data_IF_315615188272
#
_entry.id   IF_315615188272
#
_cell.length_a   1.000
_cell.length_b   1.000
_cell.length_c   1.000
_cell.angle_alpha   90.00
_cell.angle_beta   90.00
_cell.angle_gamma   90.00
#
_symmetry.space_group_name_H-M   'P 1'
#
loop_
_entity.id
_entity.type
_entity.pdbx_description
1 polymer ?
#
# COMPACT_ATOMS: atom_id res chain seq x y z
N UNK A 1 8.01 4.73 -12.23
CA UNK A 1 7.34 3.26 -11.59
C UNK A 1 7.29 2.68 -12.58
N UNK A 2 6.65 2.78 -13.24
CA UNK A 2 6.36 1.64 -14.48
C UNK A 2 7.27 1.25 -14.95
N UNK A 3 8.81 2.06 -15.28
CA UNK A 3 9.85 1.36 -16.13
C UNK A 3 10.39 0.65 -14.89
N UNK A 4 10.76 1.01 -13.67
CA UNK A 4 10.96 0.21 -12.67
C UNK A 4 10.55 -0.99 -12.32
N UNK A 5 8.94 -1.47 -12.63
CA UNK A 5 8.39 -2.25 -12.37
C UNK A 5 8.54 -3.34 -13.39
N UNK A 6 8.75 -2.53 -14.61
CA UNK A 6 9.27 -3.33 -16.13
C UNK A 6 10.65 -4.07 -15.95
N UNK A 7 11.38 -3.17 -15.25
CA UNK A 7 12.71 -3.87 -15.31
C UNK A 7 12.73 -5.40 -13.94
N UNK A 8 11.82 -5.08 -13.15
CA UNK A 8 11.85 -6.10 -11.91
C UNK A 8 11.19 -7.18 -12.57
N UNK A 9 10.42 -7.25 -13.29
CA UNK A 9 9.64 -8.25 -14.22
C UNK A 9 10.10 -9.15 -15.27
N UNK A 10 11.01 -8.55 -15.77
CA UNK A 10 11.88 -9.01 -17.53
C UNK A 10 12.91 -9.23 -16.71
N UNK A 11 13.54 -9.13 -15.19
CA UNK A 11 15.00 -9.75 -14.47
C UNK A 11 14.33 -10.78 -14.15
N UNK A 12 12.88 -10.52 -13.14
CA UNK A 12 12.32 -11.89 -12.68
C UNK A 12 12.40 -13.58 -13.64
N UNK A 13 11.10 -12.92 -14.70
CA UNK A 13 11.52 -13.83 -16.13
C UNK A 13 12.66 -14.17 -16.77
N UNK A 14 13.52 -13.68 -16.59
CA UNK A 14 15.17 -14.52 -17.24
C UNK A 14 15.34 -14.91 -16.00
N UNK A 15 15.07 -14.99 -14.98
CA UNK A 15 16.25 -15.45 -14.03
C UNK A 15 15.30 -16.63 -13.31
N UNK A 16 13.53 -16.81 -13.84
CA UNK A 16 12.62 -17.56 -13.36
C UNK A 16 12.99 -18.68 -14.37
N UNK A 17 13.15 -18.40 -15.95
CA UNK A 17 13.07 -19.29 -17.16
C UNK A 17 14.85 -19.75 -17.44
N UNK A 18 15.64 -19.51 -16.78
CA UNK A 18 17.10 -19.77 -16.16
C UNK A 18 17.45 -20.07 -14.96
N UNK A 19 16.81 -21.69 -15.00
CA UNK A 19 17.10 -22.69 -13.51
C UNK A 19 18.45 -22.81 -13.29
N UNK A 20 19.29 -22.74 -14.39
CA UNK A 20 20.78 -23.49 -14.07
C UNK A 20 21.26 -21.94 -13.15
N UNK A 21 20.74 -20.90 -13.45
CA UNK A 21 21.93 -19.43 -12.47
C UNK A 21 21.43 -20.18 -10.68
N UNK A 22 22.47 -20.87 -10.09
CA UNK A 22 22.46 -21.03 -8.69
C UNK A 22 23.69 -20.20 -8.36
N UNK A 23 23.24 -19.62 -6.92
CA UNK A 23 24.67 -18.86 -6.37
C UNK A 23 24.80 -19.36 -5.03
N UNK A 24 26.13 -19.18 -4.86
CA UNK A 24 26.57 -19.75 -3.63
C UNK A 24 26.95 -18.30 -2.50
N UNK A 25 26.06 -18.26 -1.69
CA UNK A 25 26.46 -16.80 -0.42
C UNK A 25 27.77 -17.35 0.36
N UNK A 26 28.72 -17.12 -0.35
CA UNK A 26 29.68 -16.66 0.88
C UNK A 26 29.87 -15.84 2.01
N UNK A 27 29.37 -16.30 3.76
CA UNK A 27 29.70 -15.72 4.39
C UNK A 27 31.19 -15.35 4.78
N UNK A 28 31.02 -14.20 5.91
CA UNK A 28 32.65 -13.53 6.52
C UNK A 28 33.19 -14.89 7.27
N UNK A 29 32.38 -16.04 8.11
CA UNK A 29 33.01 -16.77 8.34
C UNK A 29 33.74 -18.18 7.69
N UNK A 30 33.78 -18.20 6.57
CA UNK A 30 34.23 -19.21 5.85
C UNK A 30 32.97 -20.34 5.63
N UNK A 31 32.09 -19.51 5.97
CA UNK A 31 30.98 -20.87 5.55
C UNK A 31 30.37 -20.46 4.77
N UNK A 32 30.55 -21.60 3.65
CA UNK A 32 29.33 -20.80 2.08
C UNK A 32 28.42 -21.57 2.35
N UNK A 33 26.76 -20.57 1.44
CA UNK A 33 25.40 -21.99 1.77
C UNK A 33 25.63 -22.89 0.93
N UNK A 34 25.22 -24.00 0.59
CA UNK A 34 24.98 -24.47 -0.37
C UNK A 34 24.15 -23.45 -1.82
N UNK A 35 24.18 -24.24 -2.94
CA UNK A 35 23.77 -23.22 -3.90
C UNK A 35 22.15 -23.19 -3.75
N UNK A 36 21.82 -21.70 -4.28
CA UNK A 36 20.07 -21.57 -3.71
C UNK A 36 19.99 -20.46 -5.07
N UNK A 37 19.14 -21.40 -6.01
CA UNK A 37 18.09 -21.02 -7.05
C UNK A 37 18.48 -19.32 -6.86
N UNK A 38 18.80 -18.88 -7.87
CA UNK A 38 18.98 -16.95 -7.86
C UNK A 38 17.57 -16.30 -7.55
N UNK A 39 16.47 -16.62 -8.43
CA UNK A 39 15.41 -16.43 -8.34
C UNK A 39 14.30 -16.64 -6.91
N UNK A 40 14.35 -17.83 -6.20
CA UNK A 40 14.36 -17.75 -5.01
C UNK A 40 14.61 -16.26 -4.05
N UNK A 41 15.86 -15.96 -4.30
CA UNK A 41 16.39 -14.76 -3.33
C UNK A 41 15.78 -13.68 -4.07
N UNK A 42 15.39 -13.02 -4.97
CA UNK A 42 14.38 -12.17 -5.82
C UNK A 42 12.75 -12.24 -5.23
N UNK A 43 12.64 -13.67 -5.02
CA UNK A 43 11.26 -13.84 -4.82
C UNK A 43 11.36 -13.33 -3.35
N UNK A 44 12.10 -13.75 -2.50
CA UNK A 44 12.26 -13.39 -0.98
C UNK A 44 12.14 -12.19 -1.14
N UNK A 45 13.32 -11.32 -1.10
CA UNK A 45 13.42 -10.09 -1.40
C UNK A 45 11.81 -8.88 -2.02
N UNK A 46 11.26 -9.47 -2.69
CA UNK A 46 10.25 -9.03 -3.51
C UNK A 46 9.27 -9.30 -2.26
N UNK A 47 8.62 -10.35 -1.75
CA UNK A 47 8.19 -10.74 -0.67
C UNK A 47 8.29 -9.83 0.75
N UNK A 48 9.69 -9.78 1.16
CA UNK A 48 9.63 -8.62 2.17
C UNK A 48 9.56 -7.09 1.83
N UNK A 49 9.83 -6.84 0.66
CA UNK A 49 9.45 -5.79 0.61
C UNK A 49 8.04 -4.79 0.46
N UNK A 50 7.25 -6.37 -0.62
CA UNK A 50 5.41 -5.74 0.07
C UNK A 50 5.25 -6.17 1.05
N UNK A 51 5.86 -7.01 1.88
CA UNK A 51 5.39 -6.97 3.63
C UNK A 51 5.64 -6.12 4.00
N UNK A 52 7.07 -4.81 4.46
CA UNK A 52 7.10 -4.22 4.31
C UNK A 52 6.43 -2.83 4.44
N UNK A 53 6.32 -2.51 3.24
CA UNK A 53 5.23 -1.66 2.22
C UNK A 53 3.52 -1.56 3.08
N UNK A 54 3.51 -2.66 2.70
CA UNK A 54 2.18 -3.20 3.78
C UNK A 54 1.95 -3.04 5.05
N UNK A 55 3.12 -3.67 6.25
CA UNK A 55 3.03 -2.63 7.30
C UNK A 55 3.52 -1.26 7.08
N UNK A 56 3.57 -0.29 6.63
CA UNK A 56 4.25 0.64 6.70
C UNK A 56 2.81 1.86 6.22
N UNK A 57 1.80 1.33 5.07
CA UNK A 57 1.19 2.05 4.50
C UNK A 57 -0.70 1.60 5.36
N UNK A 58 -0.38 0.41 5.76
CA UNK A 58 -1.54 -0.16 6.63
C UNK A 58 -2.38 0.63 7.54
N UNK A 59 -1.64 1.10 8.83
CA UNK A 59 -1.77 2.07 9.81
C UNK A 59 -2.23 3.40 9.03
N UNK A 60 -1.55 4.12 7.90
CA UNK A 60 -1.87 5.36 7.51
C UNK A 60 -3.48 5.43 6.91
N UNK A 61 -3.61 4.25 5.72
CA UNK A 61 -4.50 4.32 4.89
C UNK A 61 -5.95 4.00 5.98
N UNK A 62 -5.63 3.15 7.48
CA UNK A 62 -6.94 2.65 8.12
C UNK A 62 -7.31 3.94 8.68
N UNK A 63 -6.28 4.81 8.88
CA UNK A 63 -6.33 6.22 9.66
C UNK A 63 -7.08 7.35 8.66
N UNK A 64 -6.95 6.67 7.78
CA UNK A 64 -7.33 8.39 6.69
C UNK A 64 -8.83 7.19 6.49
N UNK A 65 -9.09 6.47 6.20
CA UNK A 65 -10.41 6.24 5.83
C UNK A 65 -11.10 6.12 6.76
N UNK A 66 -10.82 5.65 8.53
CA UNK A 66 -11.95 6.07 9.64
C UNK A 66 -12.27 7.61 9.34
N UNK A 67 -11.19 8.83 9.25
CA UNK A 67 -11.42 10.26 9.25
C UNK A 67 -11.96 10.84 8.37
N UNK A 68 -12.45 10.08 7.03
CA UNK A 68 -12.54 10.62 5.81
C UNK A 68 -14.34 9.79 6.65
N UNK A 69 -14.86 8.98 7.31
CA UNK A 69 -16.37 8.82 7.82
C UNK A 69 -16.23 9.59 8.55
N UNK A 70 -15.70 10.04 9.70
CA UNK A 70 -16.13 11.49 10.58
C UNK A 70 -16.43 12.40 9.85
N UNK A 71 -15.10 13.00 8.72
CA UNK A 71 -15.53 14.25 8.39
C UNK A 71 -16.99 14.29 7.62
N UNK A 72 -17.18 12.92 6.98
CA UNK A 72 -18.43 12.93 6.26
C UNK A 72 -19.77 13.47 7.22
N UNK A 73 -19.42 12.73 8.64
CA UNK A 73 -20.84 12.81 9.35
C UNK A 73 -20.73 14.02 9.68
N UNK A 74 -19.87 14.86 10.04
CA UNK A 74 -18.90 16.61 10.35
C UNK A 74 -20.30 17.39 9.64
N UNK A 75 -19.82 17.34 8.40
CA UNK A 75 -20.57 17.91 7.02
C UNK A 75 -22.24 17.66 7.02
N UNK A 76 -22.50 16.08 7.12
CA UNK A 76 -23.99 16.31 7.61
C UNK A 76 -24.50 16.92 8.59
N UNK A 77 -23.77 16.87 9.41
CA UNK A 77 -24.46 17.81 10.92
C UNK A 77 -24.23 19.37 10.54
N UNK A 78 -23.79 20.31 9.60
CA UNK A 78 -23.12 21.10 9.72
C UNK A 78 -24.04 21.37 8.53
N UNK A 79 -24.55 20.81 7.76
CA UNK A 79 -25.36 20.91 6.64
C UNK A 79 -27.29 21.10 6.94
N UNK A 80 -27.23 20.09 8.29
CA UNK A 80 -28.58 19.78 8.83
C UNK A 80 -28.76 21.16 9.76
N UNK A 81 -28.13 21.55 10.67
CA UNK A 81 -27.94 22.93 11.26
C UNK A 81 -27.83 24.11 11.03
N UNK A 82 -27.31 24.46 9.28
CA UNK A 82 -27.78 25.06 8.06
C UNK A 82 -29.26 25.53 7.46
N UNK A 83 -29.95 24.03 7.36
CA UNK A 83 -30.94 24.47 7.09
C UNK A 83 -32.32 24.56 8.05
N UNK A 84 -31.91 24.24 9.54
CA UNK A 84 -32.70 24.40 10.39
C UNK A 84 -32.68 25.71 10.70
N UNK A 85 -31.71 26.63 10.49
CA UNK A 85 -31.54 27.96 11.45
C UNK A 85 -32.21 28.73 9.98
N UNK A 86 -31.75 28.19 8.17
CA UNK A 86 -32.55 28.77 7.37
C UNK A 86 -34.22 28.50 7.47
N UNK A 87 -34.54 27.84 7.69
CA UNK A 87 -35.93 27.66 7.92
C UNK A 87 -36.87 28.17 9.68
N UNK A 88 -35.87 29.11 10.25
CA UNK A 88 -36.01 29.71 11.33
C UNK A 88 -36.18 30.81 11.33
N UNK A 89 -35.46 31.15 10.57
CA UNK A 89 -35.18 32.69 9.83
C UNK A 89 -36.52 32.94 8.77
N UNK A 90 -36.86 32.11 7.83
CA UNK A 90 -37.92 32.64 7.12
C UNK A 90 -38.91 33.17 7.65
N UNK A 91 -39.78 34.08 7.51
CA UNK A 91 -41.00 34.36 8.14
C UNK A 91 -42.19 33.90 7.85
N UNK A 92 -43.27 33.46 8.61
CA UNK A 92 -44.52 32.45 7.82
C UNK A 92 -45.07 33.58 7.14
N UNK A 93 -44.98 32.23 6.33
CA UNK A 93 -45.91 33.24 4.98
C UNK A 93 -47.08 33.44 4.80
N UNK A 94 -47.49 34.79 4.89
CA UNK A 94 -48.26 35.75 4.75
C UNK A 94 -49.28 35.07 3.43
N UNK A 95 -50.11 34.63 3.76
CA UNK A 95 -51.03 34.39 2.29
C UNK A 95 -50.92 35.70 1.07
#
# INVERSE_FOLDING_TARGET
MIFFMLILFILFFILFNNKDQVVQIHYTFGKSSDPIPLYLLFLGTFVSGLGTAVILLFPSWLKLKLESRRQKKEIDSLEEEAGQLRNSVKPPNPF
#
